data_IF_029944670448
#
_entry.id   IF_029944670448
#
_cell.length_a   1.000
_cell.length_b   1.000
_cell.length_c   1.000
_cell.angle_alpha   90.00
_cell.angle_beta   90.00
_cell.angle_gamma   90.00
#
_symmetry.space_group_name_H-M   'P 1'
#
loop_
_entity.id
_entity.type
_entity.pdbx_description
1 polymer ?
#
# COMPACT_ATOMS: atom_id res chain seq x y z
N UNK A 1 -49.30 -15.79 -22.68
CA UNK A 1 -48.03 -14.78 -22.23
C UNK A 1 -48.10 -14.66 -21.04
N UNK A 2 -46.24 -15.64 -21.08
CA UNK A 2 -45.57 -16.07 -20.23
C UNK A 2 -44.60 -15.22 -20.65
N UNK A 3 -43.57 -14.06 -19.31
CA UNK A 3 -42.74 -13.56 -19.47
C UNK A 3 -41.72 -13.86 -18.02
N UNK A 4 -40.94 -15.14 -18.28
CA UNK A 4 -40.37 -15.24 -17.02
C UNK A 4 -38.72 -14.46 -16.75
N UNK A 5 -38.80 -13.61 -15.55
CA UNK A 5 -37.53 -12.28 -15.56
C UNK A 5 -36.67 -13.57 -14.46
N UNK A 6 -35.83 -13.76 -15.09
CA UNK A 6 -34.35 -14.32 -14.65
C UNK A 6 -33.74 -13.46 -13.81
N UNK A 7 -34.40 -14.23 -12.22
CA UNK A 7 -33.29 -12.75 -11.35
C UNK A 7 -31.74 -13.60 -11.39
N UNK A 8 -31.05 -12.47 -10.81
CA UNK A 8 -29.63 -12.71 -11.15
C UNK A 8 -29.31 -13.03 -9.74
N UNK A 9 -28.59 -14.48 -9.19
CA UNK A 9 -27.82 -14.75 -8.33
C UNK A 9 -27.44 -13.74 -6.94
N UNK A 10 -27.58 -13.09 -5.95
CA UNK A 10 -27.04 -12.36 -4.91
C UNK A 10 -25.56 -13.21 -4.07
N UNK A 11 -24.73 -12.83 -5.00
CA UNK A 11 -23.20 -13.43 -3.67
C UNK A 11 -23.13 -12.74 -2.71
N UNK A 12 -23.80 -13.55 -1.65
CA UNK A 12 -23.44 -13.46 -0.44
C UNK A 12 -22.09 -13.36 0.10
N UNK A 13 -21.27 -12.66 0.37
CA UNK A 13 -20.35 -12.29 1.25
C UNK A 13 -20.34 -11.34 2.27
N UNK A 14 -21.12 -11.40 3.17
CA UNK A 14 -21.54 -11.19 4.76
C UNK A 14 -21.19 -11.00 5.94
N UNK A 15 -19.53 -12.61 5.75
CA UNK A 15 -18.50 -12.09 6.55
C UNK A 15 -17.69 -11.31 6.13
N UNK A 16 -16.16 -10.44 6.58
CA UNK A 16 -16.14 -9.66 7.63
C UNK A 16 -15.57 -8.86 7.74
N UNK A 17 -16.69 -7.67 6.93
CA UNK A 17 -16.66 -6.38 7.34
C UNK A 17 -17.03 -5.35 8.42
N UNK A 18 -17.93 -6.25 9.26
CA UNK A 18 -18.53 -5.51 10.37
C UNK A 18 -17.81 -5.30 11.51
N UNK A 19 -16.85 -6.66 11.53
CA UNK A 19 -15.69 -6.69 13.15
C UNK A 19 -14.47 -5.40 12.94
N UNK A 20 -14.01 -5.19 11.61
CA UNK A 20 -13.12 -4.21 11.78
C UNK A 20 -13.63 -2.86 11.70
N UNK A 21 -14.77 -2.15 11.97
CA UNK A 21 -15.13 -1.17 11.85
C UNK A 21 -15.45 -0.20 13.26
N UNK A 22 -15.57 -1.47 14.24
CA UNK A 22 -16.05 -0.35 15.68
C UNK A 22 -14.62 -0.09 16.34
N UNK A 23 -13.87 0.00 15.71
CA UNK A 23 -12.61 1.18 16.65
C UNK A 23 -13.10 2.56 16.37
N UNK A 24 -12.69 3.04 18.04
CA UNK A 24 -13.25 4.73 18.18
C UNK A 24 -12.33 5.31 17.36
N UNK A 25 -11.06 5.06 16.69
CA UNK A 25 -10.54 5.69 16.22
C UNK A 25 -10.72 5.69 14.63
N UNK A 26 -11.78 4.63 13.92
CA UNK A 26 -12.01 5.05 12.48
C UNK A 26 -13.32 5.66 12.33
N UNK A 27 -14.07 5.97 13.81
CA UNK A 27 -15.12 6.72 13.76
C UNK A 27 -14.69 8.32 13.60
N UNK A 28 -13.57 8.73 14.30
CA UNK A 28 -12.98 9.72 14.07
C UNK A 28 -12.93 10.65 12.56
N UNK A 29 -12.84 9.72 11.96
CA UNK A 29 -12.54 10.06 10.61
C UNK A 29 -13.59 10.07 9.81
N UNK A 30 -14.50 9.76 10.27
CA UNK A 30 -16.41 9.62 9.29
C UNK A 30 -17.30 11.26 10.07
N UNK A 31 -16.49 11.77 10.92
CA UNK A 31 -16.92 13.71 11.41
C UNK A 31 -16.34 14.03 10.23
N UNK A 32 -17.38 15.44 10.09
CA UNK A 32 -17.40 16.51 9.13
C UNK A 32 -16.39 17.61 9.46
N UNK A 33 -15.44 17.40 11.02
CA UNK A 33 -14.59 18.15 11.04
C UNK A 33 -13.29 18.20 10.06
N UNK A 34 -12.90 19.53 9.32
CA UNK A 34 -11.38 19.61 9.18
C UNK A 34 -10.40 19.19 9.55
N UNK A 35 -10.31 17.46 9.25
CA UNK A 35 -9.36 16.78 9.31
C UNK A 35 -7.60 17.42 9.13
N UNK A 36 -6.84 18.10 9.80
CA UNK A 36 -5.88 18.15 10.05
C UNK A 36 -5.13 16.98 9.59
N UNK A 37 -3.30 17.68 8.95
CA UNK A 37 -2.59 16.61 8.46
C UNK A 37 -2.08 15.66 9.77
N UNK A 38 -2.17 16.44 10.68
CA UNK A 38 -1.23 15.74 11.77
C UNK A 38 -2.15 14.61 12.83
N UNK A 39 -3.54 15.15 12.77
CA UNK A 39 -4.40 13.94 13.63
C UNK A 39 -4.51 12.63 12.68
N UNK A 40 -5.09 12.93 11.64
CA UNK A 40 -4.89 12.16 10.79
C UNK A 40 -3.63 11.21 10.80
N UNK A 41 -2.29 11.83 10.67
CA UNK A 41 -0.83 10.90 11.06
C UNK A 41 -1.12 10.09 12.53
N UNK A 42 -1.63 10.80 13.33
CA UNK A 42 -1.56 10.57 14.74
C UNK A 42 -2.87 9.38 14.80
N UNK A 43 -3.69 9.88 13.72
CA UNK A 43 -4.66 7.85 14.02
C UNK A 43 -3.97 6.85 13.39
N UNK A 44 -3.40 7.12 12.34
CA UNK A 44 -2.61 6.15 11.54
C UNK A 44 -1.60 5.31 12.51
N UNK A 45 -0.76 6.23 13.41
CA UNK A 45 0.45 5.97 14.16
C UNK A 45 -0.28 4.79 15.02
N UNK A 46 -2.07 5.05 15.73
CA UNK A 46 -1.97 4.40 16.42
C UNK A 46 -2.98 3.31 16.59
N UNK A 47 -3.83 3.25 15.26
CA UNK A 47 -4.01 1.49 14.27
C UNK A 47 -2.89 0.78 14.74
N UNK A 48 -3.40 -0.49 14.81
CA UNK A 48 -2.68 -1.65 15.40
C UNK A 48 -2.48 -2.63 14.15
N UNK A 49 -3.67 -3.28 13.92
CA UNK A 49 -3.82 -3.67 12.55
C UNK A 49 -3.67 -3.39 11.34
N UNK A 50 -3.47 -3.95 9.98
CA UNK A 50 -3.06 -3.79 8.81
C UNK A 50 -4.94 -3.52 8.37
N UNK A 51 -5.55 -4.14 8.57
CA UNK A 51 -6.61 -4.33 8.08
C UNK A 51 -7.66 -3.05 8.65
N UNK A 52 -7.53 -2.34 10.00
CA UNK A 52 -7.85 -1.04 10.15
C UNK A 52 -7.22 -0.04 9.08
N UNK A 53 -5.95 -0.34 8.93
CA UNK A 53 -5.16 0.69 8.23
C UNK A 53 -5.84 1.21 6.60
N UNK A 54 -6.33 -0.08 6.17
CA UNK A 54 -6.61 -0.13 4.99
C UNK A 54 -8.07 0.39 4.54
N UNK A 55 -8.96 -0.09 5.83
CA UNK A 55 -10.21 0.73 6.04
C UNK A 55 -9.96 1.90 6.25
N UNK A 56 -9.31 2.65 7.27
CA UNK A 56 -8.70 4.55 7.31
C UNK A 56 -8.20 4.68 6.00
N UNK A 57 -7.68 4.37 5.50
CA UNK A 57 -7.15 4.70 3.68
C UNK A 57 -8.20 4.91 3.30
N UNK A 58 -8.93 3.66 2.85
CA UNK A 58 -10.31 3.33 1.85
C UNK A 58 -11.05 4.93 2.36
N UNK A 59 -11.54 5.15 3.71
CA UNK A 59 -11.95 6.50 4.22
C UNK A 59 -11.32 7.87 3.89
N UNK A 60 -10.30 7.82 4.00
CA UNK A 60 -9.24 9.01 3.76
C UNK A 60 -9.07 9.39 2.29
N UNK A 61 -9.49 8.46 1.75
CA UNK A 61 -9.41 8.54 0.15
C UNK A 61 -10.70 8.94 -1.06
N UNK A 62 -11.69 8.17 0.29
CA UNK A 62 -13.27 8.66 -0.31
C UNK A 62 -13.52 10.64 0.04
N UNK A 63 -12.59 10.75 1.14
CA UNK A 63 -12.69 12.44 1.49
C UNK A 63 -12.03 13.56 0.23
N UNK A 64 -13.00 14.32 -0.17
CA UNK A 64 -12.72 15.43 -0.97
C UNK A 64 -11.86 16.71 -0.31
N UNK A 65 -12.01 16.60 1.12
CA UNK A 65 -11.82 17.97 1.78
C UNK A 65 -10.48 17.59 2.40
N UNK A 66 -9.87 16.51 2.26
CA UNK A 66 -8.64 16.11 2.65
C UNK A 66 -7.52 15.78 1.84
N UNK A 67 -6.18 15.85 1.94
CA UNK A 67 -4.98 15.34 0.93
C UNK A 67 -4.12 14.77 1.51
N UNK A 68 -3.85 13.58 1.42
CA UNK A 68 -3.02 12.36 1.83
C UNK A 68 -1.39 13.33 1.70
N UNK A 69 -0.64 13.10 2.37
CA UNK A 69 0.96 13.50 1.80
C UNK A 69 1.90 12.16 2.07
N UNK A 70 2.87 12.66 1.37
CA UNK A 70 3.85 11.03 1.22
C UNK A 70 3.91 10.32 2.76
N UNK A 71 4.58 11.09 3.88
CA UNK A 71 4.95 10.65 5.02
C UNK A 71 3.96 9.46 5.20
N UNK A 72 2.10 10.14 5.59
CA UNK A 72 0.84 9.04 5.33
C UNK A 72 0.99 7.79 4.63
N UNK A 73 1.80 8.40 3.34
CA UNK A 73 1.29 7.15 2.73
C UNK A 73 2.69 6.18 3.20
N UNK A 74 4.05 6.40 3.25
CA UNK A 74 5.13 5.41 3.79
C UNK A 74 4.92 5.08 5.12
N UNK A 75 4.15 5.94 6.03
CA UNK A 75 3.87 4.95 7.48
C UNK A 75 3.12 3.80 7.00
N UNK A 76 2.00 4.28 5.96
CA UNK A 76 1.11 3.00 5.54
C UNK A 76 1.83 1.75 5.13
N UNK A 77 2.57 2.29 4.18
CA UNK A 77 3.43 0.95 3.37
C UNK A 77 4.27 0.24 4.38
N UNK A 78 5.07 0.86 5.65
CA UNK A 78 5.75 0.42 6.65
C UNK A 78 5.04 -0.45 7.47
N UNK A 79 3.61 0.04 7.73
CA UNK A 79 2.97 -1.12 8.52
C UNK A 79 2.61 -2.38 7.79
N UNK A 80 2.53 -2.04 6.39
CA UNK A 80 1.95 -3.43 5.79
C UNK A 80 3.19 -4.06 5.37
N UNK A 81 4.09 -3.64 4.95
CA UNK A 81 5.29 -4.65 5.15
C UNK A 81 5.90 -5.28 6.60
N UNK A 82 5.73 -4.63 7.72
CA UNK A 82 5.89 -5.27 8.65
C UNK A 82 4.76 -6.47 8.78
N UNK A 83 3.39 -6.25 8.92
CA UNK A 83 2.39 -7.35 8.93
C UNK A 83 2.53 -8.17 7.88
N UNK A 84 3.78 -8.18 6.77
CA UNK A 84 3.76 -9.12 5.54
C UNK A 84 2.62 -8.97 4.55
N UNK A 85 1.67 -7.85 4.47
CA UNK A 85 0.62 -7.74 3.85
C UNK A 85 1.17 -7.09 2.54
N UNK A 86 2.11 -7.51 1.64
CA UNK A 86 2.43 -7.17 0.36
C UNK A 86 1.90 -6.92 -0.73
N UNK A 87 0.97 -7.62 -1.21
CA UNK A 87 -0.49 -7.58 -1.96
C UNK A 87 -1.42 -6.00 -1.47
N UNK A 88 -1.29 -5.75 -0.44
CA UNK A 88 -2.09 -4.71 -0.76
C UNK A 88 -1.28 -2.96 -0.37
N UNK A 89 -0.17 -3.79 -0.23
CA UNK A 89 0.66 -2.40 -1.06
C UNK A 89 0.38 -2.30 -2.21
N UNK A 90 0.26 -2.74 -3.18
CA UNK A 90 -0.55 -2.18 -4.80
C UNK A 90 -1.55 -1.25 -4.38
N UNK A 91 -2.52 -2.08 -4.02
CA UNK A 91 -3.52 -0.96 -3.14
C UNK A 91 -3.44 -0.05 -3.32
N UNK A 92 -2.18 0.68 -2.30
CA UNK A 92 -1.75 2.15 -1.63
C UNK A 92 -1.14 3.03 -2.66
N UNK A 93 -0.59 2.03 -3.57
CA UNK A 93 0.03 2.44 -5.07
C UNK A 93 -0.70 2.87 -5.75
N UNK A 94 -1.83 2.41 -6.16
CA UNK A 94 -3.33 2.99 -6.95
C UNK A 94 -3.97 4.43 -6.04
N UNK A 95 -3.57 4.18 -4.78
CA UNK A 95 -4.41 5.30 -4.16
C UNK A 95 -3.49 6.62 -4.35
N UNK A 96 -2.57 6.00 -4.47
CA UNK A 96 -1.45 7.49 -4.47
C UNK A 96 -1.15 7.90 -5.99
N UNK A 97 -1.48 7.36 -6.83
CA UNK A 97 -1.83 7.36 -7.87
C UNK A 97 -2.82 8.24 -8.40
N UNK A 98 -3.98 7.84 -8.16
CA UNK A 98 -5.39 8.48 -8.19
C UNK A 98 -5.28 9.56 -7.49
N UNK A 99 -4.34 10.09 -6.01
CA UNK A 99 -4.70 11.25 -5.52
C UNK A 99 -3.57 12.33 -6.48
N UNK A 100 -2.83 11.78 -7.30
CA UNK A 100 -1.92 12.85 -7.24
C UNK A 100 -1.02 13.44 -6.38
N UNK A 101 -0.73 13.07 -6.11
CA UNK A 101 0.47 13.53 -5.08
C UNK A 101 1.89 13.32 -5.54
N UNK A 102 2.54 14.30 -4.94
CA UNK A 102 4.26 14.46 -5.21
C UNK A 102 4.75 13.16 -4.02
N UNK A 103 5.41 12.42 -4.65
CA UNK A 103 6.44 11.60 -4.50
C UNK A 103 7.82 11.57 -4.79
N UNK A 104 8.62 11.15 -3.41
CA UNK A 104 10.13 11.48 -3.63
C UNK A 104 10.80 10.12 -4.03
N UNK A 105 11.99 10.09 -4.86
CA UNK A 105 12.63 8.79 -5.00
C UNK A 105 13.49 8.10 -4.15
N UNK A 106 13.22 8.74 -2.62
CA UNK A 106 13.24 8.10 -0.85
C UNK A 106 12.13 7.35 -1.35
N UNK A 107 10.89 7.75 -1.69
CA UNK A 107 9.47 6.81 -0.74
C UNK A 107 9.80 5.23 -2.05
N UNK A 108 10.48 5.59 -3.11
CA UNK A 108 10.67 4.21 -4.26
C UNK A 108 11.47 3.76 -3.79
N UNK A 109 12.15 4.45 -3.52
CA UNK A 109 13.65 3.41 -2.56
C UNK A 109 13.43 2.72 -1.49
N UNK A 110 12.61 3.27 -0.74
CA UNK A 110 12.05 2.24 0.82
C UNK A 110 11.48 1.36 -0.02
N UNK A 111 10.37 1.38 -0.79
CA UNK A 111 9.29 0.53 -1.40
C UNK A 111 10.17 -0.81 -1.86
N UNK A 112 11.36 -0.03 -2.82
CA UNK A 112 11.94 -1.14 -3.44
C UNK A 112 13.07 -1.96 -2.43
N UNK A 113 13.07 -1.40 -1.15
CA UNK A 113 13.85 -2.51 -0.31
C UNK A 113 13.32 -3.51 0.47
N UNK A 114 11.86 -2.51 0.80
CA UNK A 114 10.54 -4.09 1.26
C UNK A 114 10.35 -5.02 -0.02
N UNK A 115 10.18 -4.33 -0.93
CA UNK A 115 9.82 -5.51 -2.17
C UNK A 115 11.43 -6.86 -2.27
N UNK A 116 12.48 -7.02 -1.81
CA UNK A 116 13.28 -7.30 -2.04
C UNK A 116 13.89 -7.88 -0.38
N UNK A 117 13.65 -7.24 0.72
CA UNK A 117 14.24 -7.83 1.72
C UNK A 117 12.64 -8.39 2.42
N UNK A 118 11.81 -8.14 2.28
CA UNK A 118 10.62 -8.51 3.24
C UNK A 118 10.01 -9.65 2.34
N UNK A 119 9.54 -8.81 1.35
CA UNK A 119 9.11 -9.71 0.56
C UNK A 119 9.27 -11.15 -0.61
N UNK A 120 10.78 -10.74 -0.23
CA UNK A 120 11.35 -11.59 -1.35
C UNK A 120 10.38 -12.13 -2.74
N UNK A 121 10.53 -10.26 -3.39
CA UNK A 121 10.04 -10.58 -4.76
C UNK A 121 10.84 -9.27 -5.96
N UNK A 122 11.67 -10.23 -5.97
CA UNK A 122 12.62 -8.68 -6.71
C UNK A 122 12.09 -8.20 -8.07
N UNK A 123 11.37 -9.28 -8.56
CA UNK A 123 10.48 -9.10 -9.82
C UNK A 123 9.57 -7.54 -9.68
N UNK A 124 8.98 -7.36 -8.41
CA UNK A 124 8.17 -6.39 -8.20
C UNK A 124 8.64 -5.50 -7.99
N UNK A 125 9.90 -5.38 -7.39
CA UNK A 125 10.46 -4.17 -7.11
C UNK A 125 11.45 -3.60 -8.51
N UNK A 126 11.80 -4.40 -9.37
CA UNK A 126 12.00 -4.17 -10.78
C UNK A 126 11.08 -3.37 -11.40
N UNK A 127 9.83 -4.18 -11.01
CA UNK A 127 8.28 -3.23 -12.10
C UNK A 127 8.17 -1.69 -11.34
N UNK A 128 8.49 -1.99 -10.08
CA UNK A 128 8.13 -0.82 -9.15
C UNK A 128 8.89 0.45 -9.72
N UNK A 129 10.10 0.04 -9.74
CA UNK A 129 11.84 0.87 -10.63
C UNK A 129 11.00 1.75 -11.70
N UNK A 130 10.54 0.90 -13.06
CA UNK A 130 10.00 1.49 -14.23
C UNK A 130 8.72 2.14 -13.97
N UNK A 131 7.89 1.50 -12.99
CA UNK A 131 6.51 2.53 -12.88
C UNK A 131 6.99 3.65 -12.51
N UNK A 132 8.07 3.85 -12.09
CA UNK A 132 7.59 5.89 -11.27
C UNK A 132 7.83 6.70 -11.93
N UNK A 133 7.76 6.62 -13.24
CA UNK A 133 7.46 7.48 -14.39
C UNK A 133 6.19 7.81 -14.10
N UNK A 134 4.93 6.65 -13.83
CA UNK A 134 3.72 7.28 -14.37
C UNK A 134 3.12 7.90 -12.46
N UNK A 135 4.69 7.88 -11.93
CA UNK A 135 3.71 8.75 -10.67
C UNK A 135 4.80 10.48 -10.55
N UNK A 136 4.88 10.47 -11.97
CA UNK A 136 5.80 11.67 -12.12
C UNK A 136 7.21 12.07 -11.34
N UNK A 137 7.72 10.42 -10.79
CA UNK A 137 8.74 10.65 -10.60
C UNK A 137 9.73 9.79 -10.88
N UNK A 138 11.15 10.31 -11.14
CA UNK A 138 12.52 9.76 -11.93
C UNK A 138 13.44 9.00 -11.41
N UNK A 139 13.73 7.62 -11.56
CA UNK A 139 14.28 6.56 -10.64
C UNK A 139 15.90 8.01 -10.82
N UNK A 140 16.71 8.12 -9.69
CA UNK A 140 17.84 8.36 -9.75
C UNK A 140 18.84 7.16 -9.92
N UNK A 141 20.08 7.79 -10.39
CA UNK A 141 21.56 6.46 -10.46
C UNK A 141 21.24 6.24 -9.19
N UNK A 142 21.11 6.57 -7.63
CA UNK A 142 21.33 6.11 -6.73
C UNK A 142 20.58 4.58 -6.54
N UNK A 143 19.17 5.05 -7.03
CA UNK A 143 17.89 4.03 -6.82
C UNK A 143 18.21 2.72 -7.52
N UNK A 144 18.54 3.43 -9.01
CA UNK A 144 19.25 2.35 -9.87
C UNK A 144 20.39 1.87 -9.00
N UNK A 145 21.01 1.90 -8.96
CA UNK A 145 22.20 0.95 -8.28
C UNK A 145 21.92 0.16 -6.98
N UNK A 146 20.97 0.82 -6.60
CA UNK A 146 20.39 0.05 -4.91
C UNK A 146 19.74 -1.17 -5.47
N UNK A 147 18.50 -1.11 -6.81
CA UNK A 147 17.88 -2.38 -7.23
C UNK A 147 19.17 -2.98 -7.61
N UNK A 148 19.90 -2.82 -8.41
CA UNK A 148 21.27 -3.76 -8.94
C UNK A 148 22.13 -4.05 -8.45
N UNK A 149 22.55 -3.54 -7.09
CA UNK A 149 23.27 -4.37 -6.19
C UNK A 149 22.23 -5.46 -5.24
N UNK A 150 21.09 -5.05 -5.01
CA UNK A 150 20.19 -5.88 -4.19
C UNK A 150 19.78 -6.97 -4.85
N UNK A 151 19.40 -6.75 -6.13
CA UNK A 151 19.47 -8.05 -7.06
C UNK A 151 19.72 -9.19 -7.27
N UNK A 152 21.24 -8.24 -7.72
CA UNK A 152 22.90 -9.42 -7.46
C UNK A 152 23.26 -10.14 -6.07
N UNK A 153 22.58 -9.62 -4.93
CA UNK A 153 22.65 -10.00 -3.55
C UNK A 153 21.40 -10.98 -3.36
N UNK A 154 20.74 -10.84 -3.82
CA UNK A 154 19.28 -12.22 -4.01
C UNK A 154 19.41 -13.43 -4.63
N UNK A 155 20.71 -12.82 -6.03
CA UNK A 155 20.84 -14.13 -6.70
C UNK A 155 21.81 -14.80 -6.36
N UNK A 156 22.61 -14.42 -6.01
CA UNK A 156 24.22 -14.91 -4.88
C UNK A 156 23.31 -15.55 -4.04
N UNK A 157 22.72 -15.31 -3.37
CA UNK A 157 22.30 -16.11 -1.86
C UNK A 157 21.62 -17.57 -2.76
N UNK A 158 20.57 -17.38 -3.36
CA UNK A 158 19.60 -18.48 -4.01
C UNK A 158 20.51 -19.49 -4.40
N UNK A 159 21.53 -19.54 -5.14
CA UNK A 159 22.98 -19.71 -6.32
C UNK A 159 23.43 -20.56 -5.08
N UNK A 160 24.19 -20.46 -3.77
CA UNK A 160 24.72 -20.71 -2.57
C UNK A 160 24.11 -21.86 -1.93
N UNK A 161 22.67 -21.64 -2.18
CA UNK A 161 21.46 -22.45 -1.75
C UNK A 161 21.77 -23.68 -2.50
N UNK A 162 21.69 -23.40 -3.37
CA UNK A 162 21.56 -24.70 -4.78
C UNK A 162 22.87 -25.20 -4.89
N UNK A 163 24.02 -25.03 -4.68
CA UNK A 163 25.39 -25.39 -4.20
C UNK A 163 25.41 -26.73 -3.51
N UNK A 164 24.09 -26.60 -2.41
CA UNK A 164 24.60 -27.72 -0.94
C UNK A 164 23.55 -28.61 -0.90
N UNK A 165 22.91 -29.36 -1.92
CA UNK A 165 22.69 -30.04 -2.61
C UNK A 165 23.40 -31.36 -3.29
#
# INVERSE_FOLDING_TARGET
>A
MSSMATRRPRIETSFDIRKSSSSPLLEKLDHRDWLAPNEAMKIFKTLKNADQVLVALKKISSRNDYKPNESLFSLIVDRLARERRIDDIEDVLQTVKYTKIKVSDSFFSNLIKIYINVANHPEKAIQVLFRMSEFHCCPTIDTFNLVLNMLLFAANITRSSMRCI
#
